data_IF_859787107805
#
_entry.id   IF_859787107805
#
_cell.length_a   1.000
_cell.length_b   1.000
_cell.length_c   1.000
_cell.angle_alpha   90.00
_cell.angle_beta   90.00
_cell.angle_gamma   90.00
#
_symmetry.space_group_name_H-M   'P 1'
#
loop_
_entity.id
_entity.type
_entity.pdbx_description
1 polymer ?
#
# COMPACT_ATOMS: atom_id res chain seq x y z
N UNK A 1 1.31 7.21 -20.46
CA UNK A 1 1.99 6.40 -20.16
C UNK A 1 2.23 6.15 -18.93
N UNK A 2 2.17 4.69 -18.41
CA UNK A 2 3.24 5.00 -17.22
C UNK A 2 4.19 4.19 -17.16
N UNK A 3 4.92 4.38 -15.96
CA UNK A 3 5.91 3.40 -15.02
C UNK A 3 6.18 1.91 -15.80
N UNK A 4 5.22 1.28 -16.55
CA UNK A 4 4.89 -0.41 -16.20
C UNK A 4 4.31 -0.61 -17.65
N UNK A 5 4.37 0.34 -18.48
CA UNK A 5 4.65 0.84 -20.16
C UNK A 5 5.87 0.61 -20.87
N UNK A 6 5.78 -0.57 -21.34
CA UNK A 6 7.01 -0.75 -22.07
C UNK A 6 7.92 0.86 -23.09
N UNK A 7 9.10 0.72 -23.24
CA UNK A 7 10.02 -0.27 -22.49
C UNK A 7 10.42 0.35 -21.29
N UNK A 8 10.12 -0.96 -20.33
CA UNK A 8 10.76 -0.81 -19.00
C UNK A 8 11.56 -1.91 -18.59
N UNK A 9 12.36 -1.28 -17.75
CA UNK A 9 13.58 -2.05 -17.05
C UNK A 9 13.11 -4.04 -16.80
N UNK A 10 14.06 -4.38 -16.84
CA UNK A 10 13.90 -5.58 -16.52
C UNK A 10 13.55 -6.58 -15.39
N UNK A 11 13.82 -5.40 -14.40
CA UNK A 11 13.61 -5.89 -13.05
C UNK A 11 11.92 -6.01 -12.78
N UNK A 12 10.97 -5.10 -13.42
CA UNK A 12 9.82 -4.60 -13.36
C UNK A 12 9.07 -5.51 -14.55
N UNK A 13 9.88 -6.28 -15.38
CA UNK A 13 9.08 -6.77 -15.85
C UNK A 13 9.49 -8.51 -15.25
N UNK A 14 10.24 -8.54 -14.61
CA UNK A 14 10.46 -10.03 -13.75
C UNK A 14 9.11 -9.50 -12.32
N UNK A 15 9.28 -8.31 -11.77
CA UNK A 15 8.03 -8.44 -10.91
C UNK A 15 6.52 -8.87 -11.16
N UNK A 16 6.32 -7.89 -12.74
CA UNK A 16 5.39 -8.52 -12.79
C UNK A 16 4.78 -9.88 -13.17
N UNK A 17 5.73 -10.88 -13.60
CA UNK A 17 5.40 -11.91 -13.68
C UNK A 17 4.96 -12.67 -12.75
N UNK A 18 6.27 -12.28 -11.52
CA UNK A 18 5.72 -12.90 -10.15
C UNK A 18 4.63 -12.42 -9.51
N UNK A 19 4.40 -11.26 -9.70
CA UNK A 19 3.09 -10.75 -8.85
C UNK A 19 1.97 -11.52 -9.74
N UNK A 20 1.92 -11.42 -11.06
CA UNK A 20 0.74 -11.97 -11.31
C UNK A 20 0.45 -14.07 -11.40
N UNK A 21 1.59 -14.10 -11.06
CA UNK A 21 1.36 -15.88 -9.83
C UNK A 21 1.50 -15.85 -9.12
N UNK A 22 1.88 -15.07 -8.13
CA UNK A 22 1.55 -14.96 -7.10
C UNK A 22 0.06 -14.60 -6.15
N UNK A 23 -0.06 -13.23 -7.07
CA UNK A 23 -1.80 -12.73 -7.04
C UNK A 23 -2.78 -13.50 -7.61
N UNK A 24 -2.66 -14.48 -8.45
CA UNK A 24 -3.48 -15.31 -8.91
C UNK A 24 -4.30 -16.40 -7.68
N UNK A 25 -5.82 -16.21 -8.36
CA UNK A 25 -6.92 -16.69 -7.42
C UNK A 25 -6.78 -15.75 -5.57
N UNK A 26 -6.05 -14.25 -5.59
CA UNK A 26 -6.05 -13.81 -4.33
C UNK A 26 -7.00 -12.56 -4.55
N UNK A 27 -7.10 -11.98 -3.30
CA UNK A 27 -8.58 -11.09 -3.25
C UNK A 27 -8.03 -9.68 -2.57
N UNK A 28 -7.92 -8.79 -2.38
CA UNK A 28 -7.72 -7.60 -1.70
C UNK A 28 -8.54 -6.40 -1.66
N UNK A 29 -9.29 -6.14 -0.59
CA UNK A 29 -10.48 -5.46 -0.63
C UNK A 29 -11.90 -5.85 -1.77
N UNK A 30 -12.04 -7.00 -1.89
CA UNK A 30 -13.42 -7.55 -3.14
C UNK A 30 -12.64 -7.46 -4.49
N UNK A 31 -11.16 -7.53 -4.82
CA UNK A 31 -11.11 -7.40 -5.89
C UNK A 31 -9.67 -8.05 -5.92
N UNK A 32 -9.55 -8.34 -7.55
CA UNK A 32 -8.16 -9.32 -7.40
C UNK A 32 -6.66 -8.51 -7.09
N UNK A 33 -6.26 -9.29 -6.04
CA UNK A 33 -4.45 -8.72 -5.58
C UNK A 33 -3.60 -7.89 -6.67
N UNK A 34 -3.78 -8.35 -7.86
CA UNK A 34 -3.25 -8.37 -8.94
C UNK A 34 -3.26 -6.43 -9.11
N UNK A 35 -4.78 -6.28 -9.22
CA UNK A 35 -5.12 -5.16 -9.50
C UNK A 35 -4.71 -3.82 -8.49
N UNK A 36 -4.62 -4.11 -7.47
CA UNK A 36 -4.17 -3.55 -6.35
C UNK A 36 -2.51 -2.95 -6.46
N UNK A 37 -1.75 -4.20 -6.57
CA UNK A 37 -0.21 -4.35 -6.80
C UNK A 37 -0.08 -3.60 -7.60
N UNK A 38 -0.33 -3.16 -9.00
CA UNK A 38 -0.07 -2.81 -10.15
C UNK A 38 -0.62 -1.19 -10.29
N UNK A 39 -1.33 -1.04 -8.76
CA UNK A 39 -2.20 0.47 -8.63
C UNK A 39 -1.01 1.18 -7.93
N UNK A 40 -0.10 0.44 -7.12
CA UNK A 40 0.50 0.97 -5.75
C UNK A 40 1.89 1.20 -6.99
N UNK A 41 2.58 0.51 -7.47
CA UNK A 41 3.12 0.68 -8.47
C UNK A 41 3.40 1.90 -9.26
N UNK A 42 2.13 2.09 -10.17
CA UNK A 42 1.58 3.07 -10.68
C UNK A 42 1.38 4.76 -10.08
N UNK A 43 1.10 4.59 -8.69
CA UNK A 43 1.13 5.58 -7.85
C UNK A 43 2.52 6.01 -7.41
N UNK A 44 3.29 5.53 -7.19
CA UNK A 44 4.56 5.52 -6.96
C UNK A 44 5.30 6.50 -8.10
N UNK A 45 5.01 5.48 -9.47
CA UNK A 45 5.53 6.38 -10.82
C UNK A 45 4.76 7.59 -11.34
N UNK A 46 3.91 7.59 -10.84
CA UNK A 46 3.08 9.21 -11.31
C UNK A 46 3.72 10.57 -10.37
N UNK A 47 3.97 9.73 -8.68
CA UNK A 47 4.18 10.92 -8.03
C UNK A 47 5.92 11.23 -8.13
N UNK A 48 6.77 9.86 -8.49
CA UNK A 48 8.32 10.36 -8.67
C UNK A 48 8.32 9.54 -9.86
N UNK A 49 8.43 10.25 -11.56
CA UNK A 49 8.62 9.42 -12.50
C UNK A 49 9.76 9.06 -12.84
N UNK A 50 10.99 9.27 -12.01
CA UNK A 50 12.32 8.82 -11.84
C UNK A 50 12.51 7.98 -10.54
N UNK A 51 11.79 7.34 -9.98
CA UNK A 51 11.80 6.11 -8.99
C UNK A 51 13.03 5.17 -9.45
N UNK A 52 13.53 4.75 -8.59
CA UNK A 52 14.46 3.57 -8.65
C UNK A 52 13.60 2.36 -9.04
N UNK A 53 14.19 1.65 -10.25
CA UNK A 53 13.46 0.75 -10.52
C UNK A 53 12.69 -0.89 -9.16
N UNK A 54 13.68 -0.51 -8.68
CA UNK A 54 13.65 -1.58 -7.29
C UNK A 54 12.57 -1.18 -6.56
N UNK A 55 12.12 0.15 -6.54
CA UNK A 55 11.38 0.63 -5.48
C UNK A 55 10.02 0.38 -6.18
N UNK A 56 10.08 0.60 -7.50
CA UNK A 56 8.53 -0.49 -8.25
C UNK A 56 8.27 -1.73 -8.08
N UNK A 57 9.53 -2.36 -8.30
CA UNK A 57 9.28 -3.81 -8.27
C UNK A 57 8.89 -4.18 -6.42
N UNK A 58 9.04 -3.48 -5.99
CA UNK A 58 9.07 -3.37 -4.44
C UNK A 58 7.56 -3.28 -4.18
N UNK A 59 7.11 -2.47 -4.67
CA UNK A 59 5.95 -1.77 -4.78
C UNK A 59 4.71 -2.87 -5.15
N UNK A 60 5.41 -3.74 -6.75
CA UNK A 60 4.64 -4.74 -7.02
C UNK A 60 4.62 -5.78 -6.44
N UNK A 61 5.53 -6.58 -5.33
CA UNK A 61 5.36 -7.40 -4.66
C UNK A 61 5.17 -7.15 -3.51
N UNK A 62 5.19 -6.11 -3.09
CA UNK A 62 5.18 -5.93 -1.56
C UNK A 62 3.85 -6.57 -0.75
N UNK A 63 2.96 -7.36 -0.99
CA UNK A 63 2.09 -8.19 -0.74
C UNK A 63 3.00 -9.92 -0.49
N UNK A 64 3.53 -9.99 -1.33
CA UNK A 64 4.46 -11.31 -1.61
C UNK A 64 4.09 -12.60 -0.29
N UNK A 65 4.60 -11.47 0.57
CA UNK A 65 4.60 -12.20 1.81
C UNK A 65 3.85 -13.02 2.04
N UNK A 66 2.21 -12.56 2.15
CA UNK A 66 1.15 -12.84 2.08
C UNK A 66 0.35 -13.59 0.95
N UNK A 67 0.88 -13.59 -0.04
CA UNK A 67 0.50 -14.04 -1.21
C UNK A 67 0.86 -15.40 -2.04
N UNK A 68 2.49 -15.44 -1.81
CA UNK A 68 3.37 -16.53 -2.68
C UNK A 68 2.72 -17.69 -1.36
N UNK A 69 3.03 -19.03 -2.38
CA UNK A 69 2.79 -20.18 -1.95
C UNK A 69 3.51 -20.34 -0.96
N UNK A 70 2.93 -20.93 0.44
CA UNK A 70 3.49 -20.90 2.05
C UNK A 70 4.83 -22.20 2.01
N UNK A 71 4.81 -22.74 0.81
CA UNK A 71 6.18 -23.89 0.83
C UNK A 71 7.52 -23.26 0.12
N UNK A 72 6.99 -21.66 -0.41
CA UNK A 72 8.87 -20.46 -0.62
C UNK A 72 9.30 -20.22 0.72
N UNK A 73 10.33 -19.96 0.70
CA UNK A 73 10.73 -19.25 1.58
C UNK A 73 11.07 -17.70 0.19
N UNK A 74 9.84 -16.97 0.75
CA UNK A 74 9.20 -15.96 -0.26
C UNK A 74 10.83 -14.79 -0.17
N UNK A 75 11.79 -14.40 0.66
CA UNK A 75 12.55 -13.82 0.73
C UNK A 75 13.53 -14.08 0.26
N UNK A 76 14.00 -15.63 0.30
CA UNK A 76 15.25 -16.01 -0.15
C UNK A 76 14.92 -15.62 -1.55
N UNK A 77 13.58 -16.06 -2.41
CA UNK A 77 13.29 -15.89 -3.90
C UNK A 77 13.75 -14.38 -4.25
N UNK A 78 12.94 -13.54 -3.37
CA UNK A 78 13.40 -12.09 -3.73
C UNK A 78 14.75 -11.89 -3.37
N UNK A 79 15.39 -12.41 -2.65
CA UNK A 79 16.82 -11.80 -2.63
C UNK A 79 17.62 -12.47 -3.68
N UNK A 80 17.41 -13.69 -4.49
CA UNK A 80 18.12 -14.16 -5.80
C UNK A 80 17.75 -13.30 -6.92
N UNK A 81 16.43 -12.98 -6.92
CA UNK A 81 15.76 -13.00 -8.11
C UNK A 81 16.12 -11.95 -8.59
N UNK A 82 16.19 -10.76 -7.28
CA UNK A 82 15.95 -9.06 -7.52
C UNK A 82 17.00 -8.41 -6.33
N UNK A 83 17.98 -9.02 -6.01
CA UNK A 83 19.17 -8.19 -5.40
C UNK A 83 18.57 -7.80 -3.90
N UNK A 84 19.65 -7.50 -2.60
CA UNK A 84 18.91 -7.51 -1.62
C UNK A 84 17.58 -6.00 -1.44
N UNK A 85 17.93 -5.04 -2.07
CA UNK A 85 16.91 -3.98 -1.85
C UNK A 85 15.42 -4.03 -1.90
N UNK A 86 15.12 -5.00 -3.27
CA UNK A 86 13.85 -5.31 -2.71
C UNK A 86 13.04 -6.13 -2.01
N UNK A 87 13.19 -7.02 -1.29
CA UNK A 87 12.93 -7.86 -0.26
C UNK A 87 13.15 -6.86 0.85
N UNK A 88 14.46 -6.32 1.65
CA UNK A 88 14.46 -5.05 2.53
C UNK A 88 13.41 -4.08 2.61
N UNK A 89 12.82 -3.31 1.24
CA UNK A 89 11.85 -2.58 1.27
C UNK A 89 10.47 -3.50 1.62
N UNK A 90 10.38 -4.81 1.13
CA UNK A 90 9.14 -5.71 1.12
C UNK A 90 9.17 -5.79 2.87
N UNK A 91 10.52 -6.83 3.43
CA UNK A 91 10.34 -6.72 4.71
C UNK A 91 9.86 -5.37 5.93
N UNK A 92 10.08 -4.39 5.24
CA UNK A 92 9.84 -3.14 6.40
C UNK A 92 8.40 -2.70 6.28
N UNK A 93 7.61 -2.80 5.00
CA UNK A 93 6.16 -2.52 4.96
C UNK A 93 5.53 -3.90 5.13
N UNK A 94 5.98 -5.21 5.35
CA UNK A 94 5.37 -6.36 6.11
C UNK A 94 5.06 -5.91 7.89
N UNK A 95 6.26 -5.27 8.00
CA UNK A 95 6.42 -5.11 9.52
C UNK A 95 5.55 -4.05 9.77
N UNK A 96 5.06 -2.97 9.15
CA UNK A 96 4.13 -1.85 9.35
C UNK A 96 2.84 -2.34 8.94
N UNK A 97 2.97 -3.56 7.98
CA UNK A 97 1.15 -3.76 7.79
C UNK A 97 0.92 -4.55 9.14
N UNK A 98 1.98 -5.53 10.06
CA UNK A 98 2.22 -6.09 10.66
C UNK A 98 1.46 -5.32 12.26
N UNK A 99 2.06 -4.27 12.07
CA UNK A 99 2.40 -3.50 13.57
C UNK A 99 0.93 -2.86 14.05
N UNK A 100 0.04 -3.09 12.55
CA UNK A 100 -1.22 -1.82 12.46
C UNK A 100 -2.06 -2.72 13.30
N UNK A 101 -1.82 -3.72 13.62
CA UNK A 101 -2.70 -5.22 14.34
C UNK A 101 -2.53 -4.24 16.14
N UNK A 102 -1.42 -4.22 16.42
CA UNK A 102 -0.79 -3.30 17.57
C UNK A 102 -1.23 -2.17 18.32
N UNK A 103 -1.33 -1.90 19.41
CA UNK A 103 -1.62 -0.60 19.85
C UNK A 103 -0.31 0.40 19.51
N UNK A 104 -0.66 1.73 19.27
CA UNK A 104 -0.14 2.80 18.78
C UNK A 104 1.25 2.44 18.05
N UNK A 105 0.82 2.21 16.64
CA UNK A 105 1.83 1.60 15.64
C UNK A 105 2.61 2.46 15.83
N UNK A 106 4.34 2.11 15.57
CA UNK A 106 5.32 3.10 15.17
C UNK A 106 5.07 3.53 13.73
N UNK A 107 5.38 4.97 13.48
CA UNK A 107 5.33 5.87 12.37
C UNK A 107 6.91 6.06 11.93
N UNK A 108 7.63 5.32 11.06
CA UNK A 108 9.00 5.15 10.99
C UNK A 108 8.91 6.03 9.31
N UNK A 109 9.69 6.89 8.64
CA UNK A 109 9.34 7.62 8.09
C UNK A 109 11.19 7.99 7.63
N UNK A 110 11.97 7.79 8.06
CA UNK A 110 13.76 7.46 7.94
C UNK A 110 13.85 7.28 6.92
N UNK A 111 13.27 5.86 5.89
CA UNK A 111 13.86 5.52 4.99
C UNK A 111 12.96 5.57 3.67
N UNK A 112 13.45 6.36 2.43
CA UNK A 112 12.90 6.90 1.68
C UNK A 112 12.17 5.97 0.22
N UNK A 113 12.79 5.03 0.40
CA UNK A 113 12.43 3.71 -0.75
C UNK A 113 11.19 2.83 -0.30
N UNK A 114 11.35 2.90 1.18
CA UNK A 114 10.16 2.35 1.96
C UNK A 114 8.91 3.14 2.09
N UNK A 115 8.93 4.40 2.21
CA UNK A 115 8.12 5.40 2.89
C UNK A 115 7.21 5.71 1.62
N UNK A 116 8.10 5.59 0.50
CA UNK A 116 7.28 6.10 -0.81
C UNK A 116 6.59 4.72 -1.32
N UNK A 117 6.65 4.00 -0.75
CA UNK A 117 6.28 2.45 -1.31
C UNK A 117 4.89 2.30 -0.62
N UNK A 118 5.27 2.70 0.33
CA UNK A 118 4.21 2.71 1.79
C UNK A 118 2.95 3.95 1.70
N UNK A 119 3.27 4.77 1.41
CA UNK A 119 2.37 6.13 0.86
C UNK A 119 1.50 5.49 -0.28
N UNK A 120 1.98 5.27 -1.06
CA UNK A 120 1.40 4.43 -2.51
C UNK A 120 0.54 3.61 -1.95
N UNK A 121 0.58 2.54 -0.73
CA UNK A 121 -0.28 1.58 -0.55
C UNK A 121 -1.31 1.99 -0.02
N UNK A 122 -1.20 3.03 0.70
CA UNK A 122 -2.12 3.58 1.41
C UNK A 122 -3.05 4.75 0.78
N UNK A 123 -2.61 5.24 -0.26
CA UNK A 123 -3.35 6.24 -1.34
C UNK A 123 -4.11 5.17 -1.78
N UNK A 124 -3.84 4.09 -2.74
CA UNK A 124 -4.43 2.74 -3.26
C UNK A 124 -5.79 2.30 -2.20
N UNK A 125 -5.31 1.64 -1.18
CA UNK A 125 -5.83 1.14 -0.05
C UNK A 125 -7.19 1.96 0.58
N UNK A 126 -6.71 2.67 0.58
CA UNK A 126 -7.76 4.45 1.17
C UNK A 126 -8.92 4.76 -0.12
N UNK A 127 -7.97 5.10 -0.83
CA UNK A 127 -9.14 4.96 -2.47
C UNK A 127 -9.79 4.07 -2.76
N UNK A 128 -9.45 2.82 -2.74
CA UNK A 128 -10.52 1.68 -2.93
C UNK A 128 -11.29 1.50 -1.89
N UNK A 129 -11.63 1.38 -0.90
CA UNK A 129 -12.18 1.82 0.06
C UNK A 129 -13.55 2.81 -0.17
N UNK A 130 -13.13 4.02 -0.28
CA UNK A 130 -14.06 5.11 -0.51
C UNK A 130 -15.15 4.85 -1.78
N UNK A 131 -13.99 4.33 -2.60
CA UNK A 131 -14.89 3.89 -3.90
C UNK A 131 -15.90 2.59 -4.10
N UNK A 132 -15.76 1.68 -3.15
CA UNK A 132 -16.80 0.61 -2.19
C UNK A 132 -17.61 1.52 -1.76
N UNK A 133 -17.61 1.95 -0.49
CA UNK A 133 -18.58 2.51 0.39
C UNK A 133 -19.55 3.19 -0.79
N UNK A 134 -18.86 3.97 -1.53
CA UNK A 134 -19.95 4.56 -2.57
C UNK A 134 -20.88 3.93 -3.16
N UNK A 135 -19.90 2.68 -4.19
CA UNK A 135 -20.62 1.87 -4.57
C UNK A 135 -21.86 0.59 -3.62
N UNK A 136 -21.73 0.67 -2.43
CA UNK A 136 -22.88 -0.09 -1.91
C UNK A 136 -24.03 0.92 -1.72
N UNK A 137 -23.89 2.62 -1.94
CA UNK A 137 -25.15 2.79 -2.14
C UNK A 137 -25.37 3.56 -0.26
N UNK A 138 -24.66 2.88 0.76
CA UNK A 138 -24.82 3.35 1.88
C UNK A 138 -23.28 3.26 2.20
N UNK A 139 -22.95 4.33 2.66
CA UNK A 139 -21.64 4.74 3.03
C UNK A 139 -21.20 4.68 4.58
N UNK A 140 -22.35 4.84 5.23
CA UNK A 140 -22.19 4.81 6.80
C UNK A 140 -22.60 3.50 6.94
N UNK A 141 -23.03 2.30 6.00
CA UNK A 141 -23.30 1.14 7.02
C UNK A 141 -22.40 0.65 6.87
N UNK A 142 -21.37 0.87 5.69
CA UNK A 142 -20.33 0.06 4.87
C UNK A 142 -19.16 0.50 5.86
N UNK A 143 -18.96 1.42 6.69
CA UNK A 143 -17.86 2.03 7.48
C UNK A 143 -18.33 1.62 9.05
N UNK A 144 -19.75 1.55 9.41
CA UNK A 144 -20.15 0.99 10.78
C UNK A 144 -20.04 -0.99 10.70
N UNK A 145 -19.44 -1.52 9.88
CA UNK A 145 -19.06 -2.66 9.84
C UNK A 145 -17.59 -2.97 9.91
N UNK A 146 -16.47 -1.86 9.94
CA UNK A 146 -15.09 -1.60 9.82
C UNK A 146 -14.61 -0.92 10.87
N UNK A 147 -15.21 -1.17 11.74
CA UNK A 147 -14.82 -0.07 13.08
C UNK A 147 -13.13 -0.47 13.40
N UNK A 148 -12.18 -0.82 13.31
CA UNK A 148 -10.90 -0.94 12.87
C UNK A 148 -10.51 -0.46 12.58
N UNK A 149 -10.75 -0.32 11.06
CA UNK A 149 -10.60 0.68 10.25
C UNK A 149 -10.53 2.07 10.48
N UNK A 150 -11.90 2.14 10.72
CA UNK A 150 -12.37 3.58 11.48
C UNK A 150 -11.40 4.19 12.46
N UNK A 151 -10.90 3.06 13.53
CA UNK A 151 -9.77 3.51 14.64
C UNK A 151 -8.46 3.86 14.26
N UNK A 152 -7.91 3.47 13.17
CA UNK A 152 -6.75 3.92 12.40
C UNK A 152 -6.50 4.83 11.70
N UNK A 153 -7.88 5.43 11.43
CA UNK A 153 -7.86 6.96 10.63
C UNK A 153 -6.67 8.07 11.31
N UNK A 154 -6.86 8.48 12.71
CA UNK A 154 -5.68 9.16 13.85
C UNK A 154 -4.48 8.34 13.33
N UNK A 155 -4.13 7.51 13.38
CA UNK A 155 -2.58 6.71 13.09
C UNK A 155 -2.63 6.81 11.41
N UNK A 156 -3.05 7.10 10.39
CA UNK A 156 -2.88 7.19 9.22
C UNK A 156 -2.41 8.81 8.76
N UNK A 157 -3.11 9.67 9.80
CA UNK A 157 -3.28 11.18 9.95
C UNK A 157 -1.95 11.37 10.31
N UNK A 158 -1.42 10.47 11.43
CA UNK A 158 -0.11 11.11 11.94
C UNK A 158 0.72 10.47 10.73
N UNK A 159 0.92 9.22 10.62
CA UNK A 159 1.69 9.40 9.14
C UNK A 159 1.55 10.39 7.91
N UNK A 160 0.92 10.74 7.70
CA UNK A 160 0.73 11.34 6.55
C UNK A 160 1.31 12.70 6.72
N UNK A 161 1.18 13.25 8.27
CA UNK A 161 1.86 14.44 8.64
C UNK A 161 3.56 14.75 8.82
N UNK A 162 3.56 13.01 9.14
CA UNK A 162 5.13 12.67 9.77
C UNK A 162 5.94 12.82 7.96
N UNK A 163 5.32 12.21 7.08
CA UNK A 163 5.46 11.75 6.07
C UNK A 163 5.68 13.19 4.97
N UNK A 164 4.69 13.98 5.56
CA UNK A 164 4.79 15.41 4.34
C UNK A 164 6.00 15.64 4.43
N UNK A 165 7.01 15.87 5.03
CA UNK A 165 8.35 16.80 4.59
C UNK A 165 9.08 15.82 3.68
N UNK A 166 9.07 14.72 3.30
CA UNK A 166 9.93 13.75 3.01
C UNK A 166 9.78 12.73 1.73
N UNK A 167 8.32 12.79 1.43
CA UNK A 167 7.48 12.69 0.10
C UNK A 167 7.12 13.52 -0.64
N UNK A 168 7.16 13.33 -2.07
CA UNK A 168 6.66 14.51 -3.26
C UNK A 168 5.76 15.21 -2.60
N UNK A 169 5.24 16.64 -2.58
CA UNK A 169 4.06 17.63 -2.26
C UNK A 169 2.88 16.88 -2.94
N UNK A 170 2.80 16.47 -3.92
CA UNK A 170 1.63 16.01 -4.83
C UNK A 170 1.07 14.55 -3.89
N UNK A 171 2.14 13.74 -3.33
CA UNK A 171 1.55 12.48 -2.87
C UNK A 171 1.49 12.66 -1.72
N UNK A 172 1.94 13.38 -0.84
CA UNK A 172 0.93 13.95 0.45
C UNK A 172 -0.41 14.25 0.27
N UNK A 173 -0.27 15.91 -0.62
CA UNK A 173 -1.84 16.49 -0.91
C UNK A 173 -2.54 14.95 -1.24
N UNK A 174 -2.59 13.93 -2.24
CA UNK A 174 -3.23 12.92 -2.30
C UNK A 174 -3.47 12.02 -1.42
N UNK A 175 -2.52 11.71 -0.59
CA UNK A 175 -2.91 10.91 0.86
C UNK A 175 -3.98 11.85 1.58
N UNK A 176 -3.79 13.09 1.77
CA UNK A 176 -4.63 13.96 2.52
C UNK A 176 -5.91 13.91 1.85
N UNK A 177 -6.03 14.54 1.39
CA UNK A 177 -7.08 14.47 0.84
C UNK A 177 -8.32 12.98 0.78
N UNK A 178 -7.52 12.12 0.69
CA UNK A 178 -8.15 10.85 0.57
C UNK A 178 -8.34 10.87 2.39
N UNK A 179 -7.81 10.31 3.42
CA UNK A 179 -7.90 11.09 4.63
C UNK A 179 -9.07 12.07 5.03
N UNK A 180 -9.06 13.20 4.88
CA UNK A 180 -9.79 14.06 4.73
C UNK A 180 -11.71 13.89 4.13
N UNK A 181 -11.55 12.93 3.41
CA UNK A 181 -12.95 12.57 2.90
C UNK A 181 -13.16 11.17 3.49
N UNK A 182 -12.26 10.41 3.93
CA UNK A 182 -12.50 9.24 4.90
C UNK A 182 -13.09 10.11 6.39
N UNK A 183 -12.46 10.94 6.92
CA UNK A 183 -12.75 11.21 8.05
C UNK A 183 -13.71 12.22 7.84
N UNK A 184 -14.65 13.01 7.16
CA UNK A 184 -15.69 13.39 7.03
C UNK A 184 -17.28 12.24 6.74
N UNK A 185 -16.83 10.93 6.01
CA UNK A 185 -17.56 10.10 6.15
C UNK A 185 -18.28 9.44 7.21
N UNK A 186 -16.61 9.28 8.69
CA UNK A 186 -16.36 8.19 9.78
C UNK A 186 -16.77 9.45 11.17
N UNK A 187 -17.31 10.56 10.40
CA UNK A 187 -16.97 11.67 11.59
C UNK A 187 -18.10 11.20 12.96
N UNK A 188 -19.25 10.04 12.39
CA UNK A 188 -20.43 9.81 12.99
C UNK A 188 -20.19 8.52 13.82
N UNK A 189 -19.37 7.70 13.11
CA UNK A 189 -19.36 6.76 13.54
C UNK A 189 -18.31 6.11 14.90
N UNK A 190 -18.69 5.34 16.06
CA UNK A 190 -17.73 5.36 17.20
C UNK A 190 -16.61 4.24 16.44
N UNK A 191 -15.23 5.08 16.53
CA UNK A 191 -13.99 4.26 16.64
C UNK A 191 -14.33 3.31 17.73
N UNK A 192 -13.75 2.28 16.97
CA UNK A 192 -13.33 1.37 18.04
C UNK A 192 -11.52 1.58 18.56
N UNK A 193 -11.19 1.49 19.74
CA UNK A 193 -9.90 1.73 20.29
C UNK A 193 -9.13 0.88 20.14
N UNK A 194 -8.01 0.99 19.78
CA UNK A 194 -7.20 0.03 19.16
C UNK A 194 -6.82 -0.32 20.79
N UNK A 195 -6.95 -1.56 20.89
CA UNK A 195 -6.45 -2.24 22.42
C UNK A 195 -5.31 -2.71 22.66
#
# INVERSE_FOLDING_TARGET
MTVLSPPRPAVIDRALRDAKAWCAGHTIDDRPALVHAVRVAVTVGNHVPASPPEVIAAALLHDAPDLAPATLDVYQVLTAAYGPEVPRIIAALQTEHRSLDEPDPPICVDDPPVLLASTADKIVALTSLLRRARASGDMTGFFTQRLMLCGLLPHFRAFQQAAHPRVPAGMSAHLAAVLTRLEQVTAGIPAARLR
#
